data_IF_605533398985
#
_entry.id   IF_605533398985
#
_cell.length_a   1.000
_cell.length_b   1.000
_cell.length_c   1.000
_cell.angle_alpha   90.00
_cell.angle_beta   90.00
_cell.angle_gamma   90.00
#
_symmetry.space_group_name_H-M   'P 1'
#
loop_
_entity.id
_entity.type
_entity.pdbx_description
1 polymer ?
#
# COMPACT_ATOMS: atom_id res chain seq x y z
N UNK A 1 -21.91 -1.49 -8.54
CA UNK A 1 -21.89 -0.70 -7.03
C UNK A 1 -20.64 0.29 -7.18
N UNK A 2 -21.46 1.42 -7.36
CA UNK A 2 -20.49 2.43 -7.77
C UNK A 2 -20.32 3.45 -5.88
N UNK A 3 -19.16 2.52 -5.87
CA UNK A 3 -18.79 2.99 -4.49
C UNK A 3 -17.56 3.74 -5.49
N UNK A 4 -17.45 5.45 -5.26
CA UNK A 4 -16.93 6.53 -5.72
C UNK A 4 -15.69 6.45 -5.00
N UNK A 5 -14.49 6.04 -5.35
CA UNK A 5 -13.52 6.61 -5.10
C UNK A 5 -12.98 7.62 -4.46
N UNK A 6 -14.21 8.33 -4.19
CA UNK A 6 -14.31 9.88 -3.40
C UNK A 6 -15.32 9.12 -1.77
N UNK A 7 -13.79 8.25 -1.22
CA UNK A 7 -14.34 8.11 0.10
C UNK A 7 -14.23 9.32 1.17
N UNK A 8 -15.25 8.94 2.26
CA UNK A 8 -14.89 10.18 3.53
C UNK A 8 -13.89 9.34 4.05
N UNK A 9 -12.79 10.02 4.44
CA UNK A 9 -11.58 9.55 5.65
C UNK A 9 -12.78 9.61 6.70
N UNK A 10 -12.77 8.03 7.65
CA UNK A 10 -13.27 7.56 8.56
C UNK A 10 -12.89 7.95 9.56
N UNK A 11 -13.25 8.64 10.63
CA UNK A 11 -13.31 9.25 12.02
C UNK A 11 -12.81 10.23 11.67
N UNK A 12 -12.80 11.49 10.63
CA UNK A 12 -12.60 12.47 10.27
C UNK A 12 -13.99 13.28 10.67
N UNK A 13 -13.46 14.67 11.80
CA UNK A 13 -14.74 15.13 11.48
C UNK A 13 -15.00 16.69 10.27
N UNK A 14 -16.12 17.28 10.53
CA UNK A 14 -16.69 18.05 9.47
C UNK A 14 -15.56 19.11 9.93
N UNK A 15 -15.24 20.24 9.16
CA UNK A 15 -14.48 21.41 9.50
C UNK A 15 -15.25 22.30 10.40
N UNK A 16 -14.84 22.87 11.50
CA UNK A 16 -15.68 23.56 12.43
C UNK A 16 -16.75 22.97 13.71
N UNK A 17 -16.56 21.61 13.94
CA UNK A 17 -17.37 21.09 14.73
C UNK A 17 -16.57 20.96 16.02
N UNK A 18 -17.95 21.64 16.82
CA UNK A 18 -17.70 21.47 18.38
C UNK A 18 -17.00 20.17 18.81
N UNK A 19 -15.99 19.71 19.78
CA UNK A 19 -15.06 19.16 20.01
C UNK A 19 -14.57 18.85 21.47
N UNK A 20 -14.95 17.97 22.00
CA UNK A 20 -14.38 17.49 23.35
C UNK A 20 -12.67 17.32 23.58
N UNK A 21 -12.02 17.38 24.15
CA UNK A 21 -10.82 17.53 24.19
C UNK A 21 -10.02 15.92 24.55
N UNK A 22 -9.05 15.27 24.07
CA UNK A 22 -8.29 14.35 24.45
C UNK A 22 -7.21 14.75 25.06
N UNK A 23 -6.91 14.39 26.41
CA UNK A 23 -5.49 14.33 26.93
C UNK A 23 -4.80 13.00 26.86
N UNK A 24 -3.44 13.05 26.27
CA UNK A 24 -2.75 12.15 25.88
C UNK A 24 -1.45 11.96 27.07
N UNK A 25 -1.36 11.38 27.72
CA UNK A 25 -0.13 10.79 28.47
C UNK A 25 0.46 9.84 28.34
N UNK A 26 1.89 9.89 29.02
CA UNK A 26 2.36 8.88 29.34
C UNK A 26 2.59 8.40 30.45
N UNK A 27 2.77 9.49 31.32
CA UNK A 27 2.58 8.90 33.18
C UNK A 27 1.86 10.18 33.92
N UNK A 28 1.40 10.17 34.98
CA UNK A 28 0.48 10.68 35.33
C UNK A 28 -0.96 11.44 35.40
N UNK A 29 -1.11 12.89 35.39
CA UNK A 29 -2.50 13.34 35.17
C UNK A 29 -1.89 14.42 34.59
N UNK A 30 -2.71 14.96 33.28
CA UNK A 30 -3.06 15.81 33.00
C UNK A 30 -3.26 17.63 34.32
N UNK A 31 -1.87 18.29 33.66
CA UNK A 31 -1.76 19.48 34.85
C UNK A 31 -3.63 20.20 34.91
N UNK A 32 -4.27 20.75 33.84
CA UNK A 32 -4.85 21.46 34.02
C UNK A 32 -6.31 20.97 34.81
N UNK A 33 -6.27 19.70 35.23
CA UNK A 33 -7.26 19.34 35.38
C UNK A 33 -7.67 19.54 36.84
N UNK A 34 -9.44 20.06 37.62
CA UNK A 34 -9.72 20.43 39.06
C UNK A 34 -8.89 19.29 39.69
N UNK A 35 -9.27 19.41 40.91
CA UNK A 35 -9.03 18.72 42.19
C UNK A 35 -9.67 17.75 42.08
N UNK A 36 -11.28 17.70 41.67
CA UNK A 36 -12.06 16.94 41.88
C UNK A 36 -11.56 15.72 40.55
N UNK A 37 -11.82 16.35 39.61
CA UNK A 37 -11.63 15.16 38.27
C UNK A 37 -9.65 14.47 38.13
N UNK A 38 -8.98 15.26 38.65
CA UNK A 38 -7.67 14.54 39.13
C UNK A 38 -8.21 13.29 40.38
N UNK A 39 -9.04 13.62 41.36
CA UNK A 39 -9.15 12.69 42.34
C UNK A 39 -10.13 11.67 41.67
N UNK A 40 -11.43 11.60 40.66
CA UNK A 40 -11.72 10.41 40.02
C UNK A 40 -11.05 9.86 39.36
N UNK A 41 -9.92 10.31 38.49
CA UNK A 41 -9.42 9.31 37.77
C UNK A 41 -7.96 8.64 38.46
N UNK A 42 -7.78 8.91 39.83
CA UNK A 42 -6.85 8.50 40.53
C UNK A 42 -8.08 7.23 40.99
N UNK A 43 -8.90 7.47 41.61
CA UNK A 43 -10.27 6.77 42.10
C UNK A 43 -10.37 5.37 40.55
N UNK A 44 -10.20 6.01 39.54
CA UNK A 44 -10.80 5.01 38.42
C UNK A 44 -9.41 4.06 38.10
N UNK A 45 -8.32 3.75 38.93
CA UNK A 45 -7.04 3.42 38.57
C UNK A 45 -6.74 3.80 37.58
N UNK A 46 -6.42 5.18 36.81
CA UNK A 46 -5.61 5.74 35.83
C UNK A 46 -4.31 5.50 36.19
N UNK A 47 -3.48 5.43 35.84
CA UNK A 47 -1.91 5.63 35.73
C UNK A 47 -0.84 5.92 34.41
N UNK A 48 -1.57 6.24 33.73
CA UNK A 48 -1.10 6.28 32.42
C UNK A 48 -0.43 5.35 31.71
N UNK A 49 -1.04 3.90 31.40
CA UNK A 49 -0.30 2.78 31.30
C UNK A 49 -1.10 2.62 29.58
N UNK A 50 -0.40 2.64 28.42
CA UNK A 50 -0.99 2.34 27.22
C UNK A 50 -2.53 1.80 27.09
N UNK A 51 -3.12 2.20 26.13
CA UNK A 51 -4.61 1.61 26.21
C UNK A 51 -5.57 2.04 27.36
N UNK A 52 -5.20 2.50 28.23
CA UNK A 52 -6.57 3.53 29.05
C UNK A 52 -7.12 4.70 28.76
N UNK A 53 -8.02 4.56 28.98
CA UNK A 53 -9.08 5.42 28.32
C UNK A 53 -9.99 5.99 29.67
N UNK A 54 -10.50 6.98 29.90
CA UNK A 54 -10.96 7.66 31.22
C UNK A 54 -11.22 8.59 31.33
N UNK A 55 -13.17 8.63 30.67
CA UNK A 55 -14.09 9.79 30.58
C UNK A 55 -13.77 10.51 31.96
N UNK A 56 -13.45 12.37 31.42
CA UNK A 56 -13.34 13.17 32.62
C UNK A 56 -14.70 13.56 32.60
N UNK A 57 -15.27 13.84 34.08
CA UNK A 57 -16.93 14.44 34.39
C UNK A 57 -16.94 15.58 33.94
N UNK A 58 -18.07 16.11 33.96
CA UNK A 58 -18.47 17.65 34.11
C UNK A 58 -19.91 17.56 34.91
N UNK A 59 -20.25 18.94 35.32
CA UNK A 59 -22.02 18.28 36.08
C UNK A 59 -22.75 18.16 34.89
N UNK A 60 -22.98 18.75 33.65
CA UNK A 60 -23.82 18.20 32.66
C UNK A 60 -23.02 16.94 31.88
N UNK A 61 -22.71 16.21 31.84
CA UNK A 61 -21.93 14.98 31.49
C UNK A 61 -20.31 14.71 30.93
N UNK A 62 -19.94 15.18 29.86
CA UNK A 62 -18.35 15.10 29.78
C UNK A 62 -17.81 16.14 29.71
N UNK A 63 -16.25 16.49 30.45
CA UNK A 63 -15.35 17.04 30.27
C UNK A 63 -14.61 17.33 28.67
N UNK A 64 -14.08 15.89 28.67
CA UNK A 64 -13.34 15.51 27.77
C UNK A 64 -13.15 13.94 28.18
N UNK A 65 -11.60 13.52 27.93
CA UNK A 65 -11.34 11.83 27.76
C UNK A 65 -9.61 12.31 27.88
N UNK A 66 -9.26 11.06 29.29
CA UNK A 66 -7.83 11.20 29.70
C UNK A 66 -7.75 10.12 28.91
N UNK A 67 -6.08 10.04 28.28
CA UNK A 67 -5.55 8.33 27.41
C UNK A 67 -4.41 8.32 28.05
N UNK A 68 -4.33 6.87 28.37
CA UNK A 68 -2.58 6.82 28.71
C UNK A 68 -1.97 6.08 27.61
N UNK A 69 -0.46 6.54 27.12
CA UNK A 69 -0.16 6.58 25.92
C UNK A 69 1.06 4.80 26.41
N UNK A 70 1.37 5.07 27.56
CA UNK A 70 2.62 4.29 28.13
C UNK A 70 4.04 4.98 27.44
N UNK A 71 4.41 3.95 26.75
CA UNK A 71 5.65 3.71 26.33
C UNK A 71 5.93 4.30 24.75
N UNK A 72 4.90 3.61 24.44
CA UNK A 72 4.69 3.51 23.06
C UNK A 72 5.00 5.28 22.06
N UNK A 73 5.98 5.32 21.54
CA UNK A 73 6.03 6.48 20.80
C UNK A 73 5.56 6.56 19.49
N UNK A 74 5.66 5.58 18.96
CA UNK A 74 4.78 5.87 17.55
C UNK A 74 3.22 6.17 17.52
N UNK A 75 2.87 5.94 15.93
CA UNK A 75 1.49 6.47 15.49
C UNK A 75 1.06 5.59 16.08
N UNK A 76 0.78 4.51 16.34
CA UNK A 76 0.14 3.25 16.78
C UNK A 76 -0.33 3.24 17.97
N UNK A 77 0.35 3.98 18.96
CA UNK A 77 -0.31 4.51 20.12
C UNK A 77 -1.99 4.99 20.56
N UNK A 78 -2.35 5.79 19.26
CA UNK A 78 -2.95 6.48 19.10
C UNK A 78 -4.01 5.57 18.10
N UNK A 79 -3.98 4.81 17.69
CA UNK A 79 -4.32 3.93 16.52
C UNK A 79 -5.89 3.17 17.06
N UNK A 80 -5.62 3.08 18.13
CA UNK A 80 -7.12 2.53 18.91
C UNK A 80 -8.16 3.54 19.31
N UNK A 81 -7.68 4.97 19.31
CA UNK A 81 -8.51 6.04 20.34
C UNK A 81 -10.16 6.08 19.63
N UNK A 82 -10.54 5.93 17.82
CA UNK A 82 -11.70 6.14 17.34
C UNK A 82 -12.46 5.15 17.90
N UNK A 83 -12.23 4.09 18.50
CA UNK A 83 -12.95 3.15 18.76
C UNK A 83 -13.66 2.61 20.31
N UNK A 84 -12.08 3.48 20.98
CA UNK A 84 -12.27 3.28 22.68
C UNK A 84 -13.34 4.54 23.25
N UNK A 85 -13.27 5.64 22.12
CA UNK A 85 -13.68 6.72 22.89
C UNK A 85 -15.16 6.68 22.36
N UNK A 86 -16.34 7.32 23.27
CA UNK A 86 -17.79 7.56 22.57
C UNK A 86 -17.75 8.15 21.35
N UNK A 87 -18.77 7.67 20.72
CA UNK A 87 -19.48 8.51 19.41
C UNK A 87 -19.40 9.91 19.88
N UNK A 88 -19.05 10.88 18.97
CA UNK A 88 -18.78 12.36 19.22
C UNK A 88 -17.45 12.91 18.42
N UNK A 89 -17.74 14.19 18.67
CA UNK A 89 -16.54 14.95 17.63
C UNK A 89 -15.13 15.00 18.91
N UNK A 90 -14.14 14.77 18.94
CA UNK A 90 -13.03 14.87 19.77
C UNK A 90 -11.71 16.02 19.16
N UNK A 91 -11.27 16.67 19.73
CA UNK A 91 -9.10 16.96 18.86
C UNK A 91 -8.45 16.47 20.23
N UNK A 92 -7.29 16.33 19.94
CA UNK A 92 -6.41 16.03 20.73
C UNK A 92 -5.90 17.20 21.15
N UNK A 93 -5.56 17.13 22.62
CA UNK A 93 -4.68 18.42 22.96
C UNK A 93 -2.85 18.30 22.80
N UNK A 94 -2.16 19.25 22.84
CA UNK A 94 -0.83 19.53 23.21
C UNK A 94 -0.17 18.21 24.09
N UNK A 95 0.59 17.25 23.51
CA UNK A 95 0.71 16.42 24.85
C UNK A 95 2.96 15.58 24.36
N UNK A 96 2.97 15.16 24.73
CA UNK A 96 4.05 14.51 24.66
C UNK A 96 3.96 13.61 23.58
N UNK A 97 4.00 14.50 22.31
CA UNK A 97 3.69 13.14 20.98
C UNK A 97 3.68 14.14 19.66
N UNK A 98 4.15 13.64 18.29
CA UNK A 98 4.06 14.71 17.37
C UNK A 98 2.24 14.34 17.06
N UNK A 99 1.55 15.90 16.86
CA UNK A 99 0.37 15.79 16.55
C UNK A 99 -0.42 15.04 14.82
N UNK A 100 1.09 15.05 14.03
CA UNK A 100 0.12 14.69 12.89
C UNK A 100 0.31 12.95 13.25
N UNK A 101 1.28 12.82 13.36
CA UNK A 101 1.20 11.25 13.59
C UNK A 101 0.46 10.43 14.29
N UNK A 102 -0.32 11.40 15.61
CA UNK A 102 -1.32 11.03 16.67
C UNK A 102 -2.20 11.16 15.90
N UNK A 103 -2.63 12.30 15.04
CA UNK A 103 -3.80 11.85 14.17
C UNK A 103 -3.83 11.31 12.76
N UNK A 104 -3.01 10.62 12.27
CA UNK A 104 -2.72 10.00 11.65
C UNK A 104 -2.92 8.65 11.89
N UNK A 105 -2.59 8.20 13.02
CA UNK A 105 -2.77 6.84 13.57
C UNK A 105 -4.26 6.46 14.60
N UNK A 106 -5.29 7.61 14.90
CA UNK A 106 -6.33 7.78 14.76
C UNK A 106 -7.06 7.48 13.33
N UNK A 107 -7.07 8.07 12.35
CA UNK A 107 -7.53 7.95 10.96
C UNK A 107 -6.76 6.69 10.23
N UNK A 108 -5.84 6.22 10.80
CA UNK A 108 -5.69 5.07 9.99
C UNK A 108 -6.98 3.36 11.56
N UNK A 109 -7.32 3.62 12.09
CA UNK A 109 -7.41 3.08 13.30
C UNK A 109 -9.66 3.23 13.33
N UNK A 110 -9.37 4.09 12.75
CA UNK A 110 -11.17 4.48 12.22
C UNK A 110 -11.72 3.70 11.36
N UNK A 111 -10.29 3.44 10.64
CA UNK A 111 -10.88 2.73 9.09
C UNK A 111 -11.98 1.34 9.42
N UNK A 112 -13.28 1.06 8.45
CA UNK A 112 -14.02 -0.31 8.42
C UNK A 112 -14.02 -0.36 7.25
N UNK A 113 -13.85 -1.65 6.57
CA UNK A 113 -14.41 -1.83 5.46
C UNK A 113 -15.77 -2.50 5.88
N UNK A 114 -17.14 -1.65 5.40
CA UNK A 114 -18.47 -1.56 5.65
C UNK A 114 -19.27 -2.16 4.24
N UNK A 115 -18.87 -2.15 3.21
CA UNK A 115 -19.49 -2.60 2.33
C UNK A 115 -20.34 -3.56 2.22
N UNK A 116 -20.41 -4.36 2.99
CA UNK A 116 -21.27 -5.72 3.10
C UNK A 116 -21.67 -5.74 4.38
N UNK A 117 -21.40 -5.26 5.16
CA UNK A 117 -22.04 -5.30 6.62
C UNK A 117 -21.71 -3.96 7.29
N UNK A 118 -23.29 -3.75 7.84
CA UNK A 118 -22.89 -1.81 8.83
C UNK A 118 -21.66 -2.22 9.77
N UNK A 119 -20.94 -1.43 10.27
CA UNK A 119 -20.53 -1.21 11.56
C UNK A 119 -21.14 -1.04 12.58
N UNK A 120 -21.18 -1.78 13.84
CA UNK A 120 -22.06 -1.98 14.86
C UNK A 120 -22.31 -0.23 15.19
N UNK A 121 -21.16 0.46 15.32
CA UNK A 121 -20.82 1.89 16.24
C UNK A 121 -20.13 2.75 14.87
N UNK A 122 -20.22 3.72 14.89
CA UNK A 122 -19.79 4.32 14.17
C UNK A 122 -18.38 5.25 15.59
N UNK A 123 -16.92 5.63 14.50
CA UNK A 123 -15.91 5.81 15.17
C UNK A 123 -16.27 7.57 15.49
N UNK A 124 -15.29 7.67 16.48
CA UNK A 124 -15.28 8.98 17.33
C UNK A 124 -14.45 9.16 16.34
N UNK A 125 -15.06 10.64 16.37
CA UNK A 125 -14.24 11.64 15.01
C UNK A 125 -13.40 12.65 15.77
N UNK A 126 -12.33 12.84 14.72
CA UNK A 126 -11.09 13.45 14.88
C UNK A 126 -11.31 14.96 13.92
N UNK A 127 -11.01 16.08 15.13
CA UNK A 127 -11.02 17.44 14.32
C UNK A 127 -9.52 17.76 14.02
N UNK A 128 -9.11 17.49 12.87
CA UNK A 128 -7.60 18.05 12.38
C UNK A 128 -7.63 18.57 10.95
N UNK A 129 -6.96 19.64 10.38
CA UNK A 129 -6.65 20.35 9.37
C UNK A 129 -5.15 19.84 8.45
N UNK A 130 -4.55 19.24 9.20
CA UNK A 130 -3.64 18.70 8.39
C UNK A 130 -4.12 17.97 7.15
N UNK A 131 -3.60 18.45 6.46
CA UNK A 131 -3.93 17.89 4.60
C UNK A 131 -2.91 16.86 4.39
N UNK A 132 -1.59 16.37 5.02
CA UNK A 132 -1.00 15.47 4.57
C UNK A 132 -1.67 14.12 5.46
N UNK A 133 -1.67 14.29 6.37
CA UNK A 133 -2.68 13.40 7.51
C UNK A 133 -3.53 12.99 6.50
N UNK A 134 -4.63 13.84 6.21
CA UNK A 134 -5.85 13.11 5.97
C UNK A 134 -5.52 12.94 4.36
N UNK A 135 -4.71 13.45 3.84
CA UNK A 135 -4.48 12.61 2.06
C UNK A 135 -3.67 11.39 2.65
N UNK A 136 -2.91 10.67 3.54
CA UNK A 136 -1.87 9.92 3.42
C UNK A 136 -3.44 8.89 4.37
N UNK A 137 -4.12 9.68 5.28
CA UNK A 137 -5.51 8.09 5.65
C UNK A 137 -6.36 7.96 4.36
N UNK A 138 -6.49 8.84 3.62
CA UNK A 138 -7.33 8.36 2.47
C UNK A 138 -7.16 7.73 1.39
N UNK A 139 -5.63 8.18 0.73
CA UNK A 139 -4.93 6.81 0.22
C UNK A 139 -4.42 5.33 0.96
N UNK A 140 -4.37 5.39 2.13
CA UNK A 140 -4.41 4.11 2.93
C UNK A 140 -5.77 3.23 3.00
N UNK A 141 -6.62 4.04 2.83
CA UNK A 141 -7.89 3.37 2.93
C UNK A 141 -8.58 3.00 1.52
N UNK A 142 -8.22 3.60 0.53
CA UNK A 142 -8.57 3.25 -0.75
C UNK A 142 -7.60 1.88 -1.01
N UNK A 143 -6.64 1.94 -0.91
CA UNK A 143 -5.74 0.83 -0.91
C UNK A 143 -6.24 -0.18 0.05
N UNK A 144 -6.79 -0.09 1.49
CA UNK A 144 -7.07 -1.01 2.11
C UNK A 144 -8.67 -1.48 1.48
N UNK A 145 -9.84 -0.76 0.74
CA UNK A 145 -10.45 -1.05 0.01
C UNK A 145 -10.37 -1.78 -1.07
N UNK A 146 -9.71 -1.93 -2.16
CA UNK A 146 -9.32 -2.75 -3.07
C UNK A 146 -9.24 -3.86 -2.90
N UNK A 147 -8.09 -3.99 -1.38
CA UNK A 147 -7.36 -5.82 -0.92
C UNK A 147 -9.02 -6.19 -0.22
N UNK A 148 -9.62 -5.74 0.51
CA UNK A 148 -10.80 -5.99 1.31
C UNK A 148 -11.85 -6.41 0.19
N UNK A 149 -11.94 -5.93 -1.05
CA UNK A 149 -13.20 -6.05 -1.88
C UNK A 149 -13.28 -7.14 -2.37
N UNK A 150 -14.11 -8.58 -2.08
CA UNK A 150 -14.09 -9.94 -2.69
C UNK A 150 -14.17 -9.72 -3.97
N UNK A 151 -13.03 -10.98 -4.67
CA UNK A 151 -12.88 -11.10 -5.78
C UNK A 151 -14.01 -11.20 -7.36
N UNK A 152 -15.61 -11.80 -6.40
CA UNK A 152 -16.38 -11.43 -7.35
C UNK A 152 -17.10 -10.15 -7.61
N UNK A 153 -16.63 -9.16 -6.63
CA UNK A 153 -16.75 -7.83 -7.30
C UNK A 153 -15.50 -7.06 -7.26
N UNK A 154 -14.91 -7.02 -7.14
CA UNK A 154 -13.42 -6.76 -7.67
C UNK A 154 -12.49 -7.67 -8.12
N UNK A 155 -13.02 -7.57 -9.99
CA UNK A 155 -12.04 -8.42 -10.45
C UNK A 155 -11.30 -7.51 -11.47
N UNK A 156 -10.68 -8.23 -12.88
CA UNK A 156 -10.37 -7.15 -13.75
C UNK A 156 -10.97 -6.04 -14.14
N UNK A 157 -11.95 -6.14 -14.66
CA UNK A 157 -12.81 -5.10 -15.28
C UNK A 157 -12.78 -3.70 -13.98
N UNK A 158 -13.05 -4.28 -12.87
CA UNK A 158 -13.53 -3.39 -11.94
C UNK A 158 -12.03 -2.80 -11.69
N UNK A 159 -11.22 -3.35 -11.21
CA UNK A 159 -9.54 -2.80 -11.04
C UNK A 159 -9.33 -1.91 -11.90
N UNK A 160 -9.44 -1.82 -13.11
CA UNK A 160 -8.89 -1.22 -14.16
C UNK A 160 -9.96 0.21 -14.02
N UNK A 161 -11.15 -0.04 -13.85
CA UNK A 161 -12.21 1.16 -13.80
C UNK A 161 -12.04 2.09 -12.41
N UNK A 162 -11.69 1.43 -11.22
CA UNK A 162 -10.80 1.66 -10.33
C UNK A 162 -9.80 3.53 -10.72
N UNK A 163 -9.09 2.51 -11.91
CA UNK A 163 -7.79 2.93 -12.12
C UNK A 163 -8.52 4.08 -12.52
N UNK A 164 -9.26 4.39 -13.99
CA UNK A 164 -10.00 5.42 -14.62
C UNK A 164 -10.54 6.35 -13.74
N UNK A 165 -11.15 5.88 -12.69
CA UNK A 165 -11.85 6.51 -11.59
C UNK A 165 -10.76 7.61 -10.76
N UNK A 166 -10.11 7.03 -10.76
CA UNK A 166 -8.96 7.76 -9.84
C UNK A 166 -8.33 8.69 -10.69
N UNK A 167 -8.07 8.50 -11.74
CA UNK A 167 -7.41 9.63 -12.73
C UNK A 167 -8.59 10.16 -13.40
N UNK A 168 -10.10 10.32 -13.59
CA UNK A 168 -11.19 11.74 -13.46
C UNK A 168 -10.98 12.22 -12.29
N UNK A 169 -11.04 12.05 -11.15
CA UNK A 169 -11.02 12.41 -9.58
C UNK A 169 -9.71 13.72 -9.82
N UNK A 170 -8.55 13.59 -10.12
CA UNK A 170 -7.29 14.24 -10.47
C UNK A 170 -7.38 14.61 -11.33
N UNK A 171 -8.04 14.63 -12.68
CA UNK A 171 -7.69 15.24 -13.92
C UNK A 171 -6.65 14.52 -14.85
N UNK A 172 -5.96 13.57 -14.79
CA UNK A 172 -5.08 12.73 -14.87
C UNK A 172 -5.89 12.15 -16.63
N UNK A 173 -5.28 11.58 -17.72
CA UNK A 173 -5.47 10.98 -18.54
C UNK A 173 -5.18 9.34 -17.90
N UNK A 174 -6.55 8.68 -18.67
CA UNK A 174 -6.25 7.28 -18.11
C UNK A 174 -6.66 6.39 -19.18
N UNK A 175 -6.67 5.62 -19.38
CA UNK A 175 -7.05 4.59 -20.34
C UNK A 175 -6.90 2.80 -20.08
N UNK A 176 -7.88 2.44 -20.96
CA UNK A 176 -7.53 0.48 -20.49
C UNK A 176 -6.91 -0.30 -21.93
N UNK A 177 -6.24 -1.06 -22.03
CA UNK A 177 -6.16 -1.96 -22.99
C UNK A 177 -6.11 -3.26 -22.40
N UNK A 178 -7.17 -3.90 -23.81
CA UNK A 178 -7.72 -5.16 -23.19
C UNK A 178 -7.98 -5.92 -24.38
N UNK A 179 -8.39 -7.07 -24.95
CA UNK A 179 -8.69 -7.91 -26.01
C UNK A 179 -7.56 -8.05 -26.60
N UNK A 180 -7.24 -7.92 -28.37
CA UNK A 180 -6.14 -8.06 -28.44
C UNK A 180 -4.52 -7.12 -28.51
N UNK A 181 -5.42 -6.28 -28.21
CA UNK A 181 -4.23 -5.17 -28.10
C UNK A 181 -3.26 -4.91 -26.85
N UNK A 182 -4.23 -5.83 -25.48
CA UNK A 182 -3.46 -6.85 -24.59
C UNK A 182 -2.65 -7.99 -24.88
N UNK A 183 -3.36 -8.62 -25.79
CA UNK A 183 -2.58 -10.12 -25.94
C UNK A 183 -1.48 -9.56 -26.70
N UNK A 184 -1.41 -8.81 -27.84
CA UNK A 184 -0.12 -8.07 -28.49
C UNK A 184 1.35 -7.36 -27.67
N UNK A 185 0.30 -6.69 -26.82
CA UNK A 185 1.04 -5.62 -26.45
C UNK A 185 1.73 -5.88 -25.26
N UNK A 186 0.84 -6.77 -24.43
CA UNK A 186 1.02 -7.72 -22.82
C UNK A 186 0.97 -9.24 -22.94
N UNK A 187 1.91 -9.94 -23.71
CA UNK A 187 1.68 -11.31 -23.96
C UNK A 187 1.77 -12.16 -22.83
N UNK A 188 2.66 -11.99 -22.03
CA UNK A 188 3.18 -12.44 -20.90
C UNK A 188 1.86 -12.10 -20.23
N UNK A 189 1.60 -11.62 -19.81
CA UNK A 189 0.25 -10.75 -18.54
C UNK A 189 -1.03 -11.21 -18.86
N UNK A 190 -0.96 -11.48 -20.59
CA UNK A 190 -2.24 -11.73 -21.08
C UNK A 190 -2.58 -13.57 -20.67
N UNK A 191 -1.43 -14.34 -21.11
CA UNK A 191 -1.45 -15.82 -21.04
C UNK A 191 -1.76 -15.95 -19.55
N UNK A 192 -1.68 -15.19 -18.15
CA UNK A 192 -1.81 -15.43 -16.76
C UNK A 192 -3.22 -15.34 -16.96
N UNK A 193 -4.04 -14.28 -17.53
CA UNK A 193 -5.31 -14.22 -17.31
C UNK A 193 -6.42 -14.87 -18.47
N UNK A 194 -5.46 -15.62 -19.34
CA UNK A 194 -6.20 -16.40 -20.32
C UNK A 194 -7.44 -16.96 -19.64
N UNK A 195 -6.97 -17.87 -18.76
CA UNK A 195 -7.41 -18.90 -18.05
C UNK A 195 -9.09 -18.14 -17.32
N UNK A 196 -9.21 -17.36 -17.16
CA UNK A 196 -10.57 -16.76 -16.92
C UNK A 196 -11.64 -16.15 -17.28
N UNK A 197 -12.78 -16.36 -17.28
CA UNK A 197 -13.56 -15.92 -18.10
C UNK A 197 -13.85 -14.33 -18.09
N UNK A 198 -13.06 -13.44 -17.45
CA UNK A 198 -12.79 -11.97 -16.93
C UNK A 198 -11.27 -11.73 -17.65
N UNK A 199 -11.71 -11.26 -19.14
CA UNK A 199 -10.43 -11.27 -19.64
C UNK A 199 -9.57 -10.38 -18.78
N UNK A 200 -8.09 -10.73 -19.29
CA UNK A 200 -7.02 -9.47 -19.05
C UNK A 200 -7.12 -8.07 -19.35
N UNK A 201 -7.08 -7.44 -18.52
CA UNK A 201 -6.42 -5.67 -18.77
C UNK A 201 -5.39 -5.16 -17.93
N UNK A 202 -4.33 -4.50 -18.92
CA UNK A 202 -4.17 -3.09 -18.36
C UNK A 202 -4.53 -1.89 -18.20
N UNK A 203 -4.47 -0.78 -17.14
CA UNK A 203 -4.89 0.06 -16.89
C UNK A 203 -3.98 0.94 -16.77
N UNK A 204 -3.49 1.79 -17.50
CA UNK A 204 -2.57 2.84 -17.71
C UNK A 204 -3.07 4.67 -17.68
N UNK A 205 -2.51 5.40 -16.76
CA UNK A 205 -3.09 6.23 -16.02
C UNK A 205 -1.59 7.89 -16.25
N UNK A 206 -1.75 8.59 -16.73
CA UNK A 206 -0.65 10.02 -17.19
C UNK A 206 -1.27 11.08 -16.44
N UNK A 207 -0.79 11.60 -14.94
CA UNK A 207 -0.85 12.48 -14.62
C UNK A 207 0.47 13.56 -14.87
N UNK A 208 0.02 15.34 -15.00
CA UNK A 208 1.16 15.76 -14.19
C UNK A 208 0.60 16.86 -12.98
N UNK A 209 1.68 17.22 -12.06
CA UNK A 209 1.83 18.09 -11.06
C UNK A 209 2.43 19.55 -11.73
N UNK A 210 2.83 19.64 -12.50
CA UNK A 210 3.07 20.69 -13.28
C UNK A 210 2.77 20.95 -14.40
N UNK A 211 2.50 22.47 -14.90
CA UNK A 211 1.31 22.85 -15.80
C UNK A 211 2.69 22.56 -17.10
N UNK A 212 1.47 22.20 -18.38
CA UNK A 212 1.91 22.00 -19.69
C UNK A 212 3.19 21.18 -20.15
N UNK A 213 3.34 20.21 -19.06
CA UNK A 213 3.87 19.56 -19.45
C UNK A 213 5.72 19.76 -19.09
N UNK A 214 6.33 20.72 -18.21
CA UNK A 214 7.26 20.91 -18.02
C UNK A 214 7.94 20.05 -17.32
N UNK A 215 9.56 20.64 -17.25
CA UNK A 215 11.15 19.76 -17.00
C UNK A 215 10.67 19.40 -15.31
N UNK A 216 10.02 18.19 -15.45
CA UNK A 216 9.99 17.46 -13.84
C UNK A 216 9.97 15.83 -14.26
N UNK A 217 10.44 15.36 -13.28
CA UNK A 217 10.86 13.64 -12.78
C UNK A 217 9.51 13.01 -13.02
N UNK A 218 10.06 12.12 -14.10
CA UNK A 218 9.18 11.27 -14.50
C UNK A 218 9.44 10.31 -13.34
N UNK A 219 7.97 9.76 -12.84
CA UNK A 219 7.91 8.53 -11.42
C UNK A 219 6.62 7.23 -12.38
N UNK A 220 7.26 6.30 -12.63
CA UNK A 220 6.19 5.19 -12.87
C UNK A 220 6.17 4.36 -11.97
N UNK A 221 4.80 3.76 -12.12
CA UNK A 221 4.45 3.09 -10.67
C UNK A 221 3.80 1.97 -11.62
N UNK A 222 4.23 0.71 -11.02
CA UNK A 222 3.85 -0.79 -11.70
C UNK A 222 2.92 -1.63 -10.73
N UNK A 223 1.71 -2.10 -10.67
CA UNK A 223 1.04 -2.50 -9.88
C UNK A 223 0.69 -4.22 -10.60
N UNK A 224 1.29 -5.80 -9.40
CA UNK A 224 0.31 -6.91 -10.02
C UNK A 224 -0.78 -6.53 -9.00
N UNK A 225 -1.65 -6.71 -10.24
CA UNK A 225 -3.16 -6.74 -9.67
C UNK A 225 -3.97 -7.71 -10.20
N UNK A 226 -3.36 -9.69 -9.67
CA UNK A 226 -3.95 -10.83 -9.59
C UNK A 226 -5.05 -10.49 -8.73
N UNK A 227 -6.31 -10.81 -9.50
CA UNK A 227 -7.44 -10.09 -8.73
C UNK A 227 -8.42 -11.19 -7.86
N UNK A 228 -8.01 -12.04 -7.90
CA UNK A 228 -8.01 -13.49 -7.51
C UNK A 228 -6.85 -14.74 -7.90
N UNK A 229 -6.08 -15.56 -7.18
CA UNK A 229 -5.03 -16.69 -7.60
C UNK A 229 -5.33 -17.98 -7.27
N UNK A 230 -5.61 -18.93 -8.12
CA UNK A 230 -5.95 -20.17 -7.69
C UNK A 230 -4.44 -20.77 -7.88
N UNK A 231 -3.65 -20.20 -8.18
CA UNK A 231 -2.31 -20.58 -8.53
C UNK A 231 -2.03 -21.48 -10.17
N UNK A 232 -3.37 -21.18 -10.55
CA UNK A 232 -3.80 -21.99 -12.23
C UNK A 232 -3.62 -23.57 -12.03
N UNK A 233 -2.94 -24.03 -13.04
CA UNK A 233 -2.75 -25.63 -12.60
C UNK A 233 -1.46 -26.55 -11.58
N UNK A 234 -0.74 -25.50 -11.45
CA UNK A 234 -0.17 -25.53 -9.53
C UNK A 234 -0.85 -24.88 -8.68
N UNK A 235 -2.65 -25.79 -8.57
CA UNK A 235 -3.67 -25.13 -7.58
C UNK A 235 -2.90 -25.05 -6.16
N UNK A 236 -3.21 -23.94 -5.82
CA UNK A 236 -2.84 -23.70 -4.52
C UNK A 236 -3.66 -24.66 -3.18
N UNK A 237 -3.14 -25.40 -1.94
CA UNK A 237 -3.65 -25.43 -0.90
C UNK A 237 -4.70 -24.70 -0.32
N UNK A 238 -5.98 -25.25 0.10
CA UNK A 238 -7.16 -24.48 0.21
C UNK A 238 -6.92 -23.80 1.26
N UNK A 239 -6.11 -23.73 2.58
CA UNK A 239 -6.02 -22.94 3.45
C UNK A 239 -4.72 -21.80 2.61
N UNK A 240 -4.47 -21.99 1.71
CA UNK A 240 -3.09 -20.67 0.85
C UNK A 240 -4.16 -20.04 0.03
N UNK A 241 -5.00 -20.64 -0.81
CA UNK A 241 -6.21 -20.03 -1.75
C UNK A 241 -6.83 -19.16 -0.79
N UNK A 242 -7.23 -19.38 0.61
CA UNK A 242 -8.25 -18.51 1.03
C UNK A 242 -8.48 -16.89 1.23
N UNK A 243 -7.42 -16.51 1.18
CA UNK A 243 -7.13 -15.17 1.11
C UNK A 243 -6.42 -14.23 -0.15
N UNK A 244 -6.50 -15.13 -1.23
CA UNK A 244 -6.11 -14.86 -2.13
C UNK A 244 -6.83 -13.88 -3.01
N UNK A 245 -8.05 -13.33 -3.11
CA UNK A 245 -8.37 -11.85 -3.55
C UNK A 245 -7.56 -10.89 -2.95
N UNK A 246 -6.28 -10.97 -1.90
CA UNK A 246 -5.28 -10.28 -1.60
C UNK A 246 -4.37 -9.80 -2.89
N UNK A 247 -4.61 -10.49 -3.59
CA UNK A 247 -3.29 -10.59 -4.40
C UNK A 247 -3.41 -9.79 -5.41
N UNK A 248 -3.95 -9.26 -5.38
CA UNK A 248 -3.84 -7.50 -5.68
C UNK A 248 -3.57 -6.38 -5.65
N UNK A 249 -2.79 -6.56 -4.29
CA UNK A 249 -2.25 -6.09 -3.18
C UNK A 249 -1.45 -4.57 -3.31
N UNK A 250 -0.35 -5.35 -4.76
CA UNK A 250 0.37 -4.40 -5.22
C UNK A 250 0.07 -3.35 -6.31
N UNK A 251 -0.92 -3.59 -7.16
CA UNK A 251 -2.03 -2.56 -7.60
C UNK A 251 -2.35 -1.77 -6.60
N UNK A 252 -3.10 -2.30 -5.36
CA UNK A 252 -3.71 -0.98 -4.22
C UNK A 252 -3.01 -0.49 -3.94
N UNK A 253 -1.63 -0.87 -3.35
CA UNK A 253 -0.41 0.21 -2.97
C UNK A 253 -0.21 0.96 -4.13
N UNK A 254 0.37 0.75 -5.30
CA UNK A 254 0.80 1.73 -6.40
C UNK A 254 -0.68 2.37 -6.99
N UNK A 255 -2.11 2.26 -7.03
CA UNK A 255 -3.29 3.38 -6.82
C UNK A 255 -3.00 4.13 -5.60
N UNK A 256 -3.17 3.33 -4.30
CA UNK A 256 -3.14 4.27 -3.50
C UNK A 256 -1.66 5.43 -3.14
N UNK A 257 -0.77 5.27 -3.19
CA UNK A 257 0.26 5.89 -3.59
C UNK A 257 0.28 7.19 -4.86
N UNK A 258 -0.10 6.79 -5.79
CA UNK A 258 -0.65 7.65 -6.78
C UNK A 258 -1.52 8.42 -6.53
N UNK A 259 -2.82 8.36 -5.89
CA UNK A 259 -3.86 8.95 -5.15
C UNK A 259 -3.01 10.19 -4.22
N UNK A 260 -1.94 9.49 -3.81
CA UNK A 260 -1.61 10.91 -2.72
C UNK A 260 -0.32 11.51 -3.50
N UNK A 261 0.52 11.37 -4.50
CA UNK A 261 1.13 12.40 -5.04
C UNK A 261 -0.08 12.97 -6.11
N UNK A 262 -0.70 12.95 -6.32
CA UNK A 262 -2.09 13.95 -7.10
C UNK A 262 -2.84 14.49 -5.95
N UNK A 263 -2.92 13.79 -5.22
CA UNK A 263 -4.16 14.92 -3.76
C UNK A 263 -3.18 16.11 -3.55
N UNK A 264 -1.90 15.58 -3.26
CA UNK A 264 -0.89 16.36 -2.60
C UNK A 264 0.18 17.47 -3.97
N UNK A 265 -0.31 17.11 -5.17
CA UNK A 265 -0.14 17.84 -6.25
C UNK A 265 1.57 17.89 -6.38
N UNK A 266 2.35 16.72 -6.17
CA UNK A 266 3.44 17.04 -6.20
C UNK A 266 4.14 17.29 -7.98
N UNK A 267 5.44 18.18 -7.86
CA UNK A 267 5.38 18.81 -9.11
C UNK A 267 6.42 17.42 -9.88
N UNK A 268 5.68 16.68 -10.17
CA UNK A 268 6.54 15.38 -11.05
C UNK A 268 5.26 14.90 -12.59
N UNK A 269 5.66 14.44 -13.09
CA UNK A 269 5.13 13.52 -13.76
C UNK A 269 4.74 12.13 -13.44
N UNK A 270 3.60 11.70 -13.50
CA UNK A 270 3.35 10.21 -12.76
C UNK A 270 2.42 9.87 -14.19
N UNK A 271 3.20 8.14 -13.96
CA UNK A 271 2.86 7.12 -15.24
C UNK A 271 2.29 6.05 -14.19
N UNK A 272 1.37 5.09 -14.32
CA UNK A 272 0.87 4.39 -13.55
C UNK A 272 0.44 3.14 -14.55
N UNK A 273 1.15 2.17 -14.24
CA UNK A 273 0.56 0.80 -15.05
C UNK A 273 0.10 -0.16 -13.98
N UNK A 274 -1.50 -0.04 -14.19
CA UNK A 274 -2.25 -1.78 -13.41
C UNK A 274 -2.23 -2.67 -14.08
N UNK A 275 -1.44 -4.31 -14.02
CA UNK A 275 -1.84 -4.92 -14.65
C UNK A 275 -2.76 -6.39 -13.72
N UNK A 276 -4.31 -6.09 -14.32
CA UNK A 276 -5.19 -7.23 -14.09
C UNK A 276 -5.98 -8.25 -14.61
N UNK A 277 -5.74 -8.84 -13.91
CA UNK A 277 -6.23 -10.46 -14.41
C UNK A 277 -6.28 -11.34 -13.25
N UNK A 278 -7.07 -12.48 -13.52
CA UNK A 278 -7.07 -13.99 -12.56
C UNK A 278 -6.55 -14.73 -12.80
N UNK A 279 -5.70 -15.77 -11.90
CA UNK A 279 -5.17 -17.13 -12.49
C UNK A 279 -6.16 -18.04 -12.07
N UNK A 280 -6.85 -18.31 -13.16
CA UNK A 280 -7.74 -19.64 -12.87
C UNK A 280 -7.18 -20.85 -13.88
N UNK A 281 -8.02 -22.10 -13.33
CA UNK A 281 -7.91 -23.26 -13.98
C UNK A 281 -9.04 -22.77 -15.14
N UNK A 282 -8.45 -23.57 -16.55
CA UNK A 282 -8.78 -23.48 -17.47
C UNK A 282 -8.76 -24.16 -18.44
N UNK A 283 -9.59 -24.49 -19.37
CA UNK A 283 -9.06 -25.41 -21.28
C UNK A 283 -8.04 -24.36 -22.08
N UNK A 284 -8.42 -22.86 -21.45
CA UNK A 284 -7.00 -21.96 -22.00
C UNK A 284 -6.19 -21.05 -20.93
N UNK A 285 -5.99 -21.98 -19.93
CA UNK A 285 -4.77 -21.43 -18.77
C UNK A 285 -3.23 -22.03 -19.20
N UNK A 286 -2.36 -21.30 -18.53
CA UNK A 286 -1.12 -21.49 -19.11
C UNK A 286 -1.21 -23.09 -18.22
N UNK A 287 0.27 -23.21 -18.53
CA UNK A 287 0.36 -24.66 -18.43
C UNK A 287 2.38 -24.74 -17.75
N UNK A 288 2.83 -25.61 -17.08
CA UNK A 288 3.74 -26.05 -16.80
C UNK A 288 4.24 -26.57 -18.05
N UNK A 289 5.58 -25.59 -18.33
CA UNK A 289 6.68 -26.32 -19.39
C UNK A 289 5.87 -25.30 -20.97
N UNK A 290 5.11 -24.63 -21.09
CA UNK A 290 4.68 -23.72 -21.62
C UNK A 290 5.63 -22.42 -22.13
N UNK A 291 5.64 -22.36 -23.16
CA UNK A 291 6.76 -20.84 -23.85
C UNK A 291 6.10 -19.77 -23.56
N UNK A 292 6.22 -18.83 -23.39
CA UNK A 292 5.22 -17.48 -23.79
C UNK A 292 6.47 -16.87 -24.44
N UNK A 293 6.36 -15.27 -25.01
CA UNK A 293 6.87 -14.54 -25.39
C UNK A 293 6.43 -13.53 -24.04
N UNK A 294 7.17 -11.93 -24.16
CA UNK A 294 7.13 -11.14 -23.29
C UNK A 294 6.87 -10.26 -24.26
N UNK A 295 6.90 -8.86 -23.59
CA UNK A 295 7.02 -7.56 -24.31
C UNK A 295 8.46 -6.98 -24.80
N UNK A 296 9.28 -7.44 -24.12
CA UNK A 296 10.71 -7.31 -24.27
C UNK A 296 11.12 -8.35 -25.37
N UNK A 297 10.36 -9.12 -25.81
CA UNK A 297 10.55 -9.89 -26.94
C UNK A 297 11.78 -11.28 -26.28
N UNK A 298 11.72 -11.31 -25.16
CA UNK A 298 12.71 -12.20 -24.43
C UNK A 298 11.00 -13.91 -24.32
N UNK A 299 12.02 -14.98 -24.23
CA UNK A 299 10.77 -15.96 -24.06
C UNK A 299 11.01 -16.43 -22.63
N UNK A 300 9.90 -16.88 -22.11
CA UNK A 300 10.13 -17.41 -20.54
C UNK A 300 9.28 -18.87 -20.74
N UNK A 301 9.92 -19.51 -20.24
CA UNK A 301 9.43 -20.81 -19.75
C UNK A 301 8.74 -21.60 -18.38
N UNK A 302 7.09 -21.33 -18.35
CA UNK A 302 6.63 -21.81 -17.08
C UNK A 302 7.00 -23.33 -16.18
N UNK A 303 7.76 -22.78 -15.47
CA UNK A 303 8.32 -23.81 -14.49
C UNK A 303 7.23 -23.75 -13.35
N UNK A 304 6.81 -22.97 -12.74
CA UNK A 304 4.79 -23.09 -12.01
C UNK A 304 4.45 -22.38 -12.12
N UNK A 305 3.27 -22.58 -12.87
CA UNK A 305 1.67 -21.62 -12.89
C UNK A 305 1.31 -20.19 -11.73
N UNK A 306 1.83 -20.90 -10.39
CA UNK A 306 1.52 -20.08 -9.07
C UNK A 306 2.28 -18.74 -9.14
N UNK A 307 3.35 -18.92 -10.05
CA UNK A 307 4.20 -17.67 -10.01
C UNK A 307 4.43 -16.76 -11.50
N UNK A 308 2.65 -16.62 -11.46
CA UNK A 308 2.29 -15.53 -12.37
C UNK A 308 2.36 -14.19 -12.10
N UNK A 309 2.61 -13.60 -11.09
CA UNK A 309 2.86 -12.21 -10.37
C UNK A 309 3.73 -11.35 -10.99
N UNK A 310 5.28 -12.25 -11.65
CA UNK A 310 6.23 -11.52 -12.24
C UNK A 310 6.21 -11.83 -13.65
N UNK A 311 5.18 -12.60 -14.52
CA UNK A 311 4.64 -12.70 -15.65
C UNK A 311 3.97 -11.13 -16.23
N UNK A 312 3.36 -11.13 -15.16
CA UNK A 312 2.25 -9.71 -14.77
C UNK A 312 2.94 -8.48 -14.82
N UNK A 313 4.26 -8.77 -13.98
CA UNK A 313 5.14 -7.54 -13.92
C UNK A 313 6.04 -7.38 -15.18
N UNK A 314 6.24 -8.29 -15.34
CA UNK A 314 7.96 -8.43 -16.61
C UNK A 314 7.27 -7.31 -18.17
N UNK A 315 6.07 -7.39 -18.43
CA UNK A 315 5.63 -6.89 -19.18
C UNK A 315 5.00 -5.39 -19.27
N UNK A 316 4.67 -4.78 -17.99
CA UNK A 316 4.53 -4.05 -17.08
C UNK A 316 5.31 -3.17 -17.30
N UNK A 317 6.68 -3.53 -16.86
CA UNK A 317 8.15 -3.04 -16.18
C UNK A 317 8.91 -2.80 -17.53
N UNK A 318 8.76 -3.28 -18.46
CA UNK A 318 9.42 -3.51 -19.60
C UNK A 318 8.17 -1.74 -20.40
N UNK A 319 6.91 -1.71 -20.15
CA UNK A 319 6.48 -0.74 -21.11
C UNK A 319 6.45 0.47 -20.42
N UNK A 320 6.67 0.69 -19.16
CA UNK A 320 7.12 1.50 -18.17
C UNK A 320 8.33 2.59 -18.35
N UNK A 321 9.17 1.24 -18.63
CA UNK A 321 10.71 1.53 -18.82
C UNK A 321 10.81 1.58 -20.20
N UNK A 322 10.05 1.92 -21.65
CA UNK A 322 10.27 2.82 -22.88
C UNK A 322 10.33 3.91 -22.46
N UNK A 323 9.55 4.96 -21.46
CA UNK A 323 9.57 5.85 -21.28
C UNK A 323 10.53 6.46 -20.67
N UNK A 324 11.65 5.86 -19.84
CA UNK A 324 13.10 5.97 -19.42
C UNK A 324 12.43 7.21 -17.85
N UNK A 325 12.12 6.18 -17.43
CA UNK A 325 11.50 7.19 -16.17
C UNK A 325 12.91 7.66 -14.94
N UNK A 326 12.82 8.75 -14.28
CA UNK A 326 13.39 8.47 -13.37
C UNK A 326 13.94 7.96 -12.03
N UNK A 327 12.16 7.23 -12.27
CA UNK A 327 12.15 6.40 -10.98
C UNK A 327 11.16 5.40 -11.40
N UNK A 328 11.61 4.38 -11.50
CA UNK A 328 10.68 3.10 -11.50
C UNK A 328 10.41 2.43 -10.42
N UNK A 329 8.76 2.21 -9.97
CA UNK A 329 8.81 2.15 -8.77
C UNK A 329 7.97 0.33 -9.21
N UNK A 330 7.44 -0.51 -8.61
CA UNK A 330 7.07 -1.84 -8.63
C UNK A 330 6.49 -2.41 -7.76
N UNK A 331 5.20 -2.92 -7.17
CA UNK A 331 4.93 -3.69 -5.77
C UNK A 331 3.72 -4.75 -6.08
N UNK A 332 4.08 -5.85 -5.70
CA UNK A 332 3.82 -7.16 -6.06
C UNK A 332 3.29 -8.01 -4.26
N UNK A 333 2.68 -8.58 -4.42
CA UNK A 333 1.72 -9.88 -3.32
C UNK A 333 2.98 -10.99 -3.90
N UNK A 334 4.13 -11.07 -4.10
CA UNK A 334 4.70 -11.88 -5.27
C UNK A 334 5.18 -13.22 -4.51
N UNK A 335 5.81 -12.90 -3.59
CA UNK A 335 6.61 -14.19 -2.45
C UNK A 335 6.02 -15.08 -1.45
N UNK A 336 5.61 -15.73 -1.34
CA UNK A 336 5.69 -16.82 0.24
C UNK A 336 6.88 -16.48 1.26
N UNK A 337 7.79 -16.88 0.20
CA UNK A 337 9.48 -16.83 0.30
C UNK A 337 9.91 -15.26 1.14
N UNK A 338 9.60 -13.99 0.81
CA UNK A 338 9.74 -12.98 1.65
C UNK A 338 8.74 -12.76 2.30
N UNK A 339 7.79 -13.00 2.95
CA UNK A 339 6.85 -13.03 3.93
C UNK A 339 7.37 -14.63 5.00
N UNK A 340 7.65 -15.53 5.04
CA UNK A 340 8.72 -16.42 5.82
C UNK A 340 9.88 -15.88 6.11
N UNK A 341 10.44 -15.13 5.34
CA UNK A 341 12.21 -14.11 5.52
C UNK A 341 11.37 -13.41 6.76
N UNK A 342 10.36 -12.57 6.57
CA UNK A 342 10.35 -11.09 7.26
C UNK A 342 9.24 -10.93 8.05
N UNK A 343 8.23 -11.72 7.86
CA UNK A 343 6.96 -11.64 8.59
C UNK A 343 6.14 -11.60 7.54
N UNK A 344 4.70 -10.86 8.22
CA UNK A 344 3.76 -10.31 7.26
C UNK A 344 3.32 -8.79 7.40
N UNK A 345 4.40 -7.90 8.39
CA UNK A 345 3.65 -6.52 8.47
C UNK A 345 5.93 -5.83 8.00
N UNK A 346 6.49 -6.57 7.58
CA UNK A 346 7.84 -6.21 6.76
C UNK A 346 7.97 -6.11 5.41
N UNK A 347 7.62 -5.33 4.36
CA UNK A 347 7.74 -5.88 3.12
C UNK A 347 9.07 -5.85 2.92
N UNK A 348 9.52 -7.24 2.05
CA UNK A 348 10.91 -6.78 1.25
C UNK A 348 10.96 -6.03 0.07
N UNK A 349 12.02 -5.34 0.13
CA UNK A 349 12.60 -4.42 -0.72
C UNK A 349 13.99 -4.66 -1.70
N UNK A 350 14.05 -4.73 -3.04
CA UNK A 350 14.87 -4.79 -4.22
C UNK A 350 15.30 -3.58 -4.55
N UNK A 351 16.33 -3.64 -4.77
CA UNK A 351 16.97 -2.53 -5.97
C UNK A 351 18.05 -3.05 -5.97
N UNK A 352 18.67 -3.17 -7.36
CA UNK A 352 19.66 -3.30 -8.05
C UNK A 352 21.56 -2.36 -7.20
N UNK A 353 22.02 -2.93 -7.13
CA UNK A 353 23.37 -2.61 -6.21
C UNK A 353 24.17 -1.86 -7.46
N UNK A 354 23.17 -0.32 -8.15
CA UNK A 354 24.06 0.94 -8.82
C UNK A 354 23.98 1.99 -8.09
N UNK A 355 24.52 2.99 -8.20
CA UNK A 355 24.37 4.59 -7.83
C UNK A 355 22.98 4.72 -7.56
N UNK A 356 22.06 4.58 -8.72
CA UNK A 356 20.74 4.89 -8.90
C UNK A 356 20.10 4.05 -8.02
N UNK A 357 20.12 2.52 -7.68
CA UNK A 357 19.51 1.64 -6.66
C UNK A 357 19.33 1.88 -5.68
N UNK A 358 20.91 2.58 -5.07
CA UNK A 358 21.45 1.94 -3.79
C UNK A 358 20.86 3.33 -3.28
N UNK A 359 20.70 4.61 -4.09
CA UNK A 359 20.17 6.04 -3.68
C UNK A 359 18.36 5.62 -3.42
N UNK A 360 17.85 4.70 -4.45
CA UNK A 360 16.41 5.38 -4.32
C UNK A 360 16.51 4.19 -2.85
N UNK A 361 16.71 2.97 -2.76
CA UNK A 361 16.78 2.12 -1.46
C UNK A 361 17.13 2.46 -0.15
N UNK A 362 18.06 3.17 -0.15
CA UNK A 362 18.46 3.77 0.94
C UNK A 362 17.62 5.24 1.72
N UNK A 363 17.12 5.77 0.50
CA UNK A 363 15.50 6.96 0.96
C UNK A 363 14.79 5.88 0.96
N UNK A 364 14.01 5.03 0.95
CA UNK A 364 12.61 3.97 1.36
C UNK A 364 13.38 4.01 2.30
N UNK A 365 13.89 3.05 2.04
CA UNK A 365 14.51 2.80 4.07
C UNK A 365 14.85 3.89 5.51
N UNK A 366 15.44 4.94 4.92
CA UNK A 366 15.09 5.86 5.83
C UNK A 366 14.27 6.59 5.90
N UNK A 367 12.99 6.90 4.62
CA UNK A 367 11.67 7.34 4.82
C UNK A 367 10.82 6.21 5.61
N UNK A 368 10.91 4.94 5.88
CA UNK A 368 9.81 3.88 6.75
C UNK A 368 10.35 3.83 7.98
N UNK A 369 11.47 4.36 8.34
CA UNK A 369 12.12 4.45 9.77
C UNK A 369 11.34 5.78 10.41
N UNK A 370 11.38 6.54 9.47
CA UNK A 370 10.86 7.95 10.01
C UNK A 370 9.46 8.15 10.07
N UNK A 371 8.65 7.28 8.86
CA UNK A 371 7.02 7.47 8.76
C UNK A 371 6.27 6.09 9.38
N UNK A 372 7.05 5.71 10.43
CA UNK A 372 7.02 4.06 11.07
C UNK A 372 5.99 3.38 9.60
N UNK A 373 6.67 2.99 8.70
CA UNK A 373 6.06 2.08 7.74
C UNK A 373 7.48 1.64 7.32
N UNK A 374 7.93 0.62 7.70
CA UNK A 374 9.42 -0.21 7.55
C UNK A 374 9.52 -1.09 6.55
N UNK A 375 10.41 -1.18 5.62
CA UNK A 375 10.86 -2.13 4.56
C UNK A 375 12.19 -2.52 4.95
N UNK A 376 12.23 -4.09 4.20
CA UNK A 376 13.62 -4.48 4.58
C UNK A 376 14.41 -4.50 3.27
N UNK A 377 15.64 -4.24 3.06
CA UNK A 377 16.43 -4.93 1.58
C UNK A 377 16.79 -6.46 2.03
N UNK A 378 16.53 -6.84 0.65
CA UNK A 378 16.70 -8.18 0.16
C UNK A 378 17.68 -7.96 -0.92
N UNK A 379 19.21 -8.67 -0.75
CA UNK A 379 19.98 -8.48 -1.87
C UNK A 379 19.17 -9.12 -3.69
N UNK A 380 19.53 -8.63 -4.86
CA UNK A 380 19.57 -9.43 -5.84
C UNK A 380 20.86 -9.79 -5.95
N UNK A 381 21.52 -11.13 -5.56
CA UNK A 381 22.33 -11.83 -5.73
C UNK A 381 22.54 -12.65 -6.64
N UNK A 382 23.44 -11.75 -7.66
CA UNK A 382 23.74 -12.62 -9.43
C UNK A 382 24.31 -14.00 -9.31
N UNK A 383 25.21 -14.76 -8.32
CA UNK A 383 25.14 -15.70 -7.77
C UNK A 383 24.14 -17.34 -8.31
N UNK A 384 22.54 -16.58 -8.39
CA UNK A 384 21.36 -17.16 -8.10
C UNK A 384 20.99 -17.10 -9.62
N UNK A 385 20.86 -15.92 -10.28
CA UNK A 385 20.74 -16.11 -11.75
C UNK A 385 20.90 -17.27 -12.77
N UNK A 386 21.69 -17.91 -12.73
CA UNK A 386 21.89 -19.33 -13.14
C UNK A 386 20.91 -20.06 -13.08
N UNK A 387 20.28 -20.35 -11.78
CA UNK A 387 19.13 -20.92 -11.42
C UNK A 387 18.14 -20.89 -12.20
N UNK A 388 17.58 -19.71 -13.06
CA UNK A 388 16.54 -19.12 -13.93
C UNK A 388 16.98 -20.07 -14.89
N UNK A 389 18.06 -20.87 -15.54
CA UNK A 389 18.45 -21.13 -16.96
C UNK A 389 17.65 -22.67 -16.99
N UNK A 390 17.10 -22.14 -18.23
CA UNK A 390 16.42 -23.45 -18.74
C UNK A 390 16.74 -24.35 -20.27
N UNK A 391 16.47 -25.17 -21.24
CA UNK A 391 17.02 -25.56 -22.32
C UNK A 391 16.53 -24.88 -23.47
N UNK A 392 15.23 -24.39 -23.30
CA UNK A 392 14.29 -24.18 -24.57
C UNK A 392 13.28 -22.77 -24.28
N UNK A 393 13.71 -21.72 -23.36
CA UNK A 393 13.63 -20.49 -23.67
C UNK A 393 14.73 -19.90 -23.08
N UNK A 394 14.84 -17.94 -22.94
CA UNK A 394 16.13 -17.50 -22.59
C UNK A 394 16.26 -17.67 -20.84
N UNK A 395 15.03 -18.29 -20.57
CA UNK A 395 15.13 -18.37 -18.96
C UNK A 395 13.36 -18.78 -18.24
N UNK A 396 13.33 -19.43 -17.19
CA UNK A 396 12.43 -20.26 -16.56
C UNK A 396 11.68 -19.27 -15.54
N UNK A 397 10.45 -19.05 -15.44
CA UNK A 397 9.83 -18.44 -14.68
C UNK A 397 10.23 -18.89 -12.29
N UNK A 398 10.72 -20.31 -12.71
CA UNK A 398 11.25 -20.66 -11.11
C UNK A 398 12.29 -20.97 -11.53
N UNK A 399 12.86 -21.10 -9.67
CA UNK A 399 14.61 -21.80 -9.70
C UNK A 399 14.63 -23.01 -9.57
N UNK A 400 15.70 -23.26 -10.31
CA UNK A 400 15.85 -24.88 -10.35
C UNK A 400 15.77 -25.40 -9.04
N UNK A 401 15.85 -24.61 -8.24
CA UNK A 401 16.55 -25.40 -6.65
C UNK A 401 15.13 -24.49 -5.68
N UNK A 402 14.89 -25.24 -4.64
CA UNK A 402 13.51 -24.82 -3.63
C UNK A 402 14.28 -23.68 -2.80
N UNK A 403 14.87 -23.19 -2.73
CA UNK A 403 15.26 -21.85 -1.55
C UNK A 403 15.32 -20.31 -2.69
N UNK A 404 15.97 -19.45 -1.86
CA UNK A 404 16.34 -18.14 -2.38
C UNK A 404 14.91 -17.88 -3.22
N UNK A 405 13.63 -17.86 -3.13
CA UNK A 405 12.50 -18.08 -3.82
C UNK A 405 12.23 -16.23 -4.01
N UNK A 406 12.24 -15.11 -2.81
CA UNK A 406 12.10 -13.83 -3.28
C UNK A 406 13.22 -13.15 -3.85
N UNK A 407 14.55 -13.57 -3.83
CA UNK A 407 15.66 -13.17 -4.47
C UNK A 407 15.72 -13.43 -5.76
N UNK A 408 15.14 -14.60 -5.78
CA UNK A 408 14.96 -15.07 -7.80
C UNK A 408 14.79 -14.67 -8.82
N UNK A 409 12.60 -14.24 -7.84
CA UNK A 409 11.42 -13.53 -8.48
C UNK A 409 12.04 -12.61 -8.51
N UNK A 410 13.14 -11.52 -7.80
CA UNK A 410 13.43 -9.61 -8.27
C UNK A 410 14.39 -10.09 -9.08
N UNK A 411 15.36 -11.47 -9.08
CA UNK A 411 16.34 -11.58 -10.33
C UNK A 411 15.94 -11.43 -11.40
N UNK A 412 14.29 -12.38 -11.61
CA UNK A 412 13.34 -12.13 -13.08
C UNK A 412 12.84 -10.80 -13.45
N UNK A 413 12.54 -10.59 -12.57
CA UNK A 413 12.15 -9.05 -12.70
C UNK A 413 13.05 -7.86 -13.00
N UNK A 414 14.67 -7.91 -12.38
CA UNK A 414 15.49 -7.14 -13.27
C UNK A 414 15.53 -7.16 -14.38
N UNK A 415 15.66 -8.55 -14.90
CA UNK A 415 15.78 -8.39 -17.05
C UNK A 415 15.17 -8.19 -17.34
N UNK A 416 13.73 -7.00 -16.91
CA UNK A 416 12.59 -6.27 -17.37
C UNK A 416 12.71 -4.79 -17.35
N UNK A 417 14.01 -4.57 -16.64
CA UNK A 417 14.17 -3.60 -16.50
C UNK A 417 15.25 -3.04 -17.19
N UNK A 418 14.85 -1.21 -18.05
CA UNK A 418 16.62 -0.89 -18.61
C UNK A 418 17.64 -0.63 -17.82
N UNK A 419 19.20 -1.46 -18.40
CA UNK A 419 20.31 -1.02 -17.83
C UNK A 419 20.39 0.26 -17.14
N UNK A 420 20.75 0.53 -15.76
CA UNK A 420 20.92 2.11 -15.37
C UNK A 420 20.18 2.41 -14.46
N UNK A 421 18.94 2.48 -15.06
CA UNK A 421 18.04 2.63 -14.23
C UNK A 421 17.60 2.43 -12.91
N UNK A 422 17.31 3.39 -12.37
CA UNK A 422 16.79 3.60 -10.96
C UNK A 422 15.23 2.86 -10.60
N UNK A 423 15.88 1.96 -10.04
CA UNK A 423 14.43 0.91 -9.54
C UNK A 423 14.47 -0.04 -8.34
N UNK A 424 13.20 0.34 -8.04
CA UNK A 424 12.91 -0.63 -6.57
C UNK A 424 11.76 -1.43 -6.75
N UNK A 425 11.68 -2.76 -6.05
CA UNK A 425 10.48 -3.90 -6.39
C UNK A 425 10.15 -3.78 -4.55
N UNK A 426 8.94 -3.89 -4.29
CA UNK A 426 8.61 -4.02 -3.34
C UNK A 426 7.23 -5.02 -3.16
N UNK A 427 7.79 -6.47 -2.43
CA UNK A 427 7.18 -7.99 -2.11
C UNK A 427 6.44 -7.26 -0.75
N UNK A 428 5.57 -7.26 -0.70
CA UNK A 428 4.19 -7.32 0.40
C UNK A 428 3.30 -8.08 0.51
N UNK A 429 2.69 -7.86 1.49
CA UNK A 429 1.78 -8.94 2.24
C UNK A 429 0.75 -8.70 1.89
N UNK A 430 0.56 -7.37 1.62
CA UNK A 430 -0.84 -6.67 1.92
C UNK A 430 -2.36 -6.91 2.88
N UNK A 431 -1.79 -7.72 4.29
CA UNK A 431 -2.64 -8.12 4.50
C UNK A 431 -2.19 -8.55 5.91
N UNK A 432 -3.18 -7.60 7.20
CA UNK A 432 -3.08 -7.97 8.53
C UNK A 432 -4.00 -9.06 8.95
N UNK A 433 -3.66 -10.23 9.79
CA UNK A 433 -3.95 -11.15 9.88
C UNK A 433 -4.91 -11.05 10.99
N UNK A 434 -4.36 -9.95 11.90
CA UNK A 434 -5.30 -9.74 13.18
C UNK A 434 -5.47 -7.83 13.23
N UNK A 435 -6.71 -7.61 14.02
CA UNK A 435 -6.60 -6.23 14.39
C UNK A 435 -5.97 -5.80 15.17
N UNK A 436 -5.23 -4.89 14.99
CA UNK A 436 -4.55 -4.14 16.34
C UNK A 436 -4.72 -2.41 16.03
N UNK A 437 -4.13 -1.54 17.08
CA UNK A 437 -4.92 -0.56 17.07
C UNK A 437 -3.92 0.27 15.59
N UNK A 438 -4.46 1.33 14.85
CA UNK A 438 -4.57 1.43 13.59
C UNK A 438 -4.09 0.63 12.43
N UNK A 439 -4.28 -0.44 12.70
CA UNK A 439 -4.10 -1.52 11.65
C UNK A 439 -5.59 -2.84 11.89
N UNK A 440 -6.33 -2.42 11.26
CA UNK A 440 -7.86 -3.26 11.57
C UNK A 440 -7.43 -4.60 11.00
N UNK A 441 -7.75 -5.74 11.06
CA UNK A 441 -7.35 -7.14 10.39
C UNK A 441 -8.42 -6.99 9.09
N UNK A 442 -7.80 -7.49 7.73
CA UNK A 442 -8.06 -7.62 6.05
C UNK A 442 -6.53 -6.88 5.13
N UNK A 443 -7.06 -5.79 4.74
CA UNK A 443 -5.95 -5.37 3.40
C UNK A 443 -5.03 -4.16 4.15
N UNK A 444 -4.22 -4.01 3.71
CA UNK A 444 -3.21 -3.46 4.54
C UNK A 444 -2.21 -2.36 3.49
N UNK A 445 -1.48 -1.31 3.34
CA UNK A 445 -1.24 -0.39 2.49
C UNK A 445 0.40 -0.28 3.27
N UNK A 446 1.53 -1.59 3.13
CA UNK A 446 2.49 -1.45 3.78
C UNK A 446 3.61 -0.79 2.77
N UNK A 447 4.71 -0.28 3.14
CA UNK A 447 5.56 0.70 2.37
C UNK A 447 4.87 2.02 2.15
N UNK A 448 3.42 2.39 1.96
CA UNK A 448 2.88 3.38 1.24
C UNK A 448 3.33 5.02 1.65
N UNK A 449 3.76 5.11 2.86
CA UNK A 449 4.29 6.45 3.74
C UNK A 449 5.38 6.42 2.88
N UNK A 450 6.23 5.41 3.52
CA UNK A 450 8.02 5.13 2.98
C UNK A 450 8.02 5.52 1.51
N UNK A 451 7.18 5.00 0.42
CA UNK A 451 7.65 5.48 -0.64
C UNK A 451 7.07 6.43 -1.18
N UNK A 452 6.15 7.34 -0.91
CA UNK A 452 5.62 9.09 -0.69
C UNK A 452 6.90 9.56 -0.63
N UNK A 453 6.98 9.44 0.92
CA UNK A 453 8.55 10.35 1.85
C UNK A 453 9.74 10.16 0.66
N UNK A 454 10.14 9.19 0.39
CA UNK A 454 11.10 9.02 -0.89
C UNK A 454 11.04 9.57 -1.96
N UNK A 455 9.85 9.29 -2.90
CA UNK A 455 9.79 10.01 -4.07
C UNK A 455 9.81 11.62 -3.54
N UNK A 456 9.29 12.84 -2.51
CA UNK A 456 9.72 13.80 -1.88
C UNK A 456 11.33 14.06 -2.08
N UNK A 457 11.64 13.32 -1.42
CA UNK A 457 13.27 13.59 -1.01
C UNK A 457 14.07 13.32 -2.22
N UNK A 458 13.82 12.24 -2.84
CA UNK A 458 14.68 12.10 -4.35
C UNK A 458 14.57 12.91 -5.12
N UNK A 459 12.76 13.92 -5.58
CA UNK A 459 12.66 14.97 -6.65
C UNK A 459 13.06 16.17 -5.91
N UNK A 460 13.60 16.19 -5.08
CA UNK A 460 14.29 18.00 -4.04
C UNK A 460 13.34 18.33 -4.08
N UNK A 461 11.92 17.76 -3.83
CA UNK A 461 10.52 18.86 -3.85
C UNK A 461 10.70 19.37 -2.19
N UNK A 462 10.74 20.71 -2.25
CA UNK A 462 10.40 21.48 -1.37
C UNK A 462 9.21 21.45 -0.82
N UNK A 463 8.58 21.10 -0.01
CA UNK A 463 7.28 21.20 0.24
C UNK A 463 7.17 21.77 1.97
N UNK A 464 6.16 22.34 2.12
CA UNK A 464 5.95 23.73 2.93
C UNK A 464 6.83 22.90 4.50
N UNK A 465 7.32 23.82 5.34
CA UNK A 465 7.50 23.11 6.87
C UNK A 465 6.16 22.35 7.00
N UNK A 466 5.20 22.93 7.10
CA UNK A 466 4.30 21.74 7.82
C UNK A 466 3.57 20.86 7.33
N UNK A 467 4.65 20.56 6.49
CA UNK A 467 3.59 19.14 5.91
C UNK A 467 5.15 18.07 5.97
N UNK A 468 6.09 18.52 6.83
CA UNK A 468 7.26 16.89 6.92
C UNK A 468 6.69 16.56 7.97
N UNK A 469 6.72 15.81 8.36
CA UNK A 469 5.98 14.28 9.55
C UNK A 469 8.02 14.34 9.92
N UNK A 470 8.42 15.00 10.76
CA UNK A 470 9.98 14.46 11.23
C UNK A 470 9.24 13.82 12.85
N UNK A 471 10.71 12.62 12.60
CA UNK A 471 10.60 12.02 13.94
C UNK A 471 12.15 12.56 14.09
N UNK A 472 12.54 13.32 15.27
CA UNK A 472 13.37 13.61 15.87
C UNK A 472 13.59 11.89 16.84
N UNK A 473 15.49 11.76 16.19
CA UNK A 473 15.93 10.68 16.53
C UNK A 473 16.44 10.41 17.74
#
# INVERSE_FOLDING_TARGET
MNQSIQRSVDGLAPPGADSLPVWCVRAGLPAHLTAAQAAFLIASGFTGAAGQVVLVPAPDGIAGAVVGLGEDRSLWAHGGLAHALPEGVWRLEPGDFDAGQAALGWLLGAYRYAAFTPAKRAPALLTTDDALVIAIARATALARDLVNAPANVLGPAELAAATLELGAQYGATAQVIEGDACAEGFPALYAVGAGSARGPRVAVLDWSGVPDGGAAPLVSLCGKGVCFDSGGYDLKPSAAMLRMKKDMGGAALMLGLAALIMDQRLPVRLQVWIGAVENMVSGNAMRPMDVLRTRAGMTVEVGNTDAEGRLVLCDLLTAAGEARPDMLLDAATLTGAARVALGPDLPALFAPHTPAGDRMADAILAAGATTHDPLWRLPLWAGYDPWLATPVAHFNTVSSKPMAGAIVAGLFLQRFVPPGMGWAHVDTYAWNDAGRPGRPEGGEALGLRALYSAIVELTNINLPKKSRVHVDV
#
